data_IF_428133226250
#
_entry.id   IF_428133226250
#
_cell.length_a   1.000
_cell.length_b   1.000
_cell.length_c   1.000
_cell.angle_alpha   90.00
_cell.angle_beta   90.00
_cell.angle_gamma   90.00
#
_symmetry.space_group_name_H-M   'P 1'
#
loop_
_entity.id
_entity.type
_entity.pdbx_description
1 polymer ?
#
# COMPACT_ATOMS: atom_id res chain seq x y z
N UNK A 1 62.69 -2.08 42.13
CA UNK A 1 62.76 -1.73 40.55
C UNK A 1 62.06 -3.68 40.15
N UNK A 2 60.73 -3.35 39.93
CA UNK A 2 59.84 -4.47 38.70
C UNK A 2 58.41 -3.57 37.84
N UNK A 3 58.45 -3.76 36.91
CA UNK A 3 57.34 -3.20 36.13
C UNK A 3 56.35 -4.35 36.08
N UNK A 4 54.97 -4.36 36.04
CA UNK A 4 54.16 -4.91 35.19
C UNK A 4 52.58 -5.15 35.78
N UNK A 5 51.63 -4.77 35.39
CA UNK A 5 50.94 -4.98 34.08
C UNK A 5 50.54 -3.65 33.65
N UNK A 6 50.23 -3.66 31.89
CA UNK A 6 49.36 -2.67 31.31
C UNK A 6 48.70 -3.76 30.76
N UNK A 7 48.61 -5.23 30.65
CA UNK A 7 48.15 -5.66 29.65
C UNK A 7 46.47 -6.60 30.12
N UNK A 8 46.31 -5.40 31.23
CA UNK A 8 45.08 -6.13 31.81
C UNK A 8 43.69 -5.38 31.81
N UNK A 9 44.00 -4.23 31.27
CA UNK A 9 42.81 -3.20 31.08
C UNK A 9 42.13 -3.36 29.59
N UNK A 10 42.90 -4.20 28.85
CA UNK A 10 41.98 -4.09 27.27
C UNK A 10 41.20 -5.21 26.92
N UNK A 11 41.54 -6.16 28.51
CA UNK A 11 40.63 -7.27 27.60
C UNK A 11 39.66 -7.12 28.75
N UNK A 12 39.47 -6.59 29.62
CA UNK A 12 38.18 -6.34 30.36
C UNK A 12 37.19 -5.58 29.82
N UNK A 13 37.32 -4.45 28.78
CA UNK A 13 36.57 -3.41 27.83
C UNK A 13 36.21 -3.77 26.90
N UNK A 14 37.00 -5.12 26.28
CA UNK A 14 36.17 -5.83 25.35
C UNK A 14 34.81 -6.55 25.62
N UNK A 15 34.77 -7.34 26.89
CA UNK A 15 34.35 -8.52 27.72
C UNK A 15 32.73 -7.52 28.36
N UNK A 16 32.94 -6.39 28.34
CA UNK A 16 31.85 -5.60 28.96
C UNK A 16 30.87 -4.99 27.72
N UNK A 17 31.54 -4.47 26.59
CA UNK A 17 31.07 -4.40 25.13
C UNK A 17 30.34 -5.21 24.71
N UNK A 18 30.40 -6.28 24.50
CA UNK A 18 30.26 -7.74 24.18
C UNK A 18 28.83 -7.93 24.88
N UNK A 19 28.69 -7.68 26.24
CA UNK A 19 27.21 -8.20 27.29
C UNK A 19 26.78 -6.88 26.63
N UNK A 20 26.39 -6.09 26.96
CA UNK A 20 26.07 -4.45 26.65
C UNK A 20 25.47 -4.68 25.31
N UNK A 21 25.95 -5.42 24.24
CA UNK A 21 25.24 -5.70 22.92
C UNK A 21 24.33 -6.62 22.99
N UNK A 22 24.64 -7.74 23.72
CA UNK A 22 23.75 -8.96 23.97
C UNK A 22 22.80 -8.71 24.85
N UNK A 23 22.60 -7.93 26.20
CA UNK A 23 21.75 -7.66 26.48
C UNK A 23 20.88 -6.37 25.98
N UNK A 24 21.07 -5.55 24.90
CA UNK A 24 20.21 -4.97 24.15
C UNK A 24 19.52 -5.43 22.78
N UNK A 25 20.43 -6.65 22.48
CA UNK A 25 19.95 -7.77 21.74
C UNK A 25 18.63 -8.21 22.28
N UNK A 26 18.57 -9.14 23.40
CA UNK A 26 17.55 -9.46 24.12
C UNK A 26 16.48 -8.68 24.34
N UNK A 27 16.90 -7.47 24.70
CA UNK A 27 15.74 -6.41 24.94
C UNK A 27 15.12 -6.21 23.98
N UNK A 28 15.57 -5.68 22.79
CA UNK A 28 14.68 -5.83 21.75
C UNK A 28 14.29 -6.87 20.81
N UNK A 29 14.48 -8.13 21.10
CA UNK A 29 13.81 -9.30 20.67
C UNK A 29 13.11 -9.69 21.87
N UNK A 30 12.78 -8.85 23.53
CA UNK A 30 11.82 -9.03 24.41
C UNK A 30 10.83 -8.06 24.60
N UNK A 31 10.90 -7.53 23.63
CA UNK A 31 9.60 -6.53 23.22
C UNK A 31 8.99 -7.32 22.66
N UNK A 32 7.42 -7.61 23.25
CA UNK A 32 6.31 -8.03 22.92
C UNK A 32 5.97 -7.65 21.74
N UNK A 33 6.30 -8.03 20.19
CA UNK A 33 5.75 -7.87 19.30
C UNK A 33 4.01 -8.75 19.42
N UNK A 34 3.39 -7.32 20.13
CA UNK A 34 2.07 -7.63 20.10
C UNK A 34 0.99 -7.86 18.67
N UNK A 35 1.48 -9.27 18.41
CA UNK A 35 0.52 -9.65 17.40
C UNK A 35 -1.02 -9.43 18.21
N UNK A 36 -1.75 -9.08 18.00
CA UNK A 36 -2.70 -9.23 18.55
C UNK A 36 -3.14 -10.38 17.75
N UNK A 37 -3.34 -11.50 18.59
CA UNK A 37 -4.13 -13.37 18.17
C UNK A 37 -5.29 -12.62 18.66
N UNK A 38 -6.23 -11.75 18.46
CA UNK A 38 -7.70 -11.88 18.55
C UNK A 38 -7.78 -13.36 18.70
N UNK A 39 -8.71 -13.79 19.20
CA UNK A 39 -9.44 -15.57 19.58
C UNK A 39 -9.84 -14.84 17.89
N UNK A 40 -10.45 -16.41 17.94
CA UNK A 40 -11.02 -17.07 16.85
C UNK A 40 -12.84 -16.65 17.47
N UNK A 41 -12.64 -16.15 16.45
CA UNK A 41 -14.32 -15.35 16.15
C UNK A 41 -13.84 -15.12 14.85
N UNK A 42 -14.81 -15.58 13.88
CA UNK A 42 -14.88 -15.31 12.15
C UNK A 42 -15.10 -13.92 12.51
N UNK A 43 -14.06 -12.94 12.59
CA UNK A 43 -13.89 -12.05 12.12
C UNK A 43 -13.66 -12.04 10.47
N UNK A 44 -14.38 -10.56 9.83
CA UNK A 44 -14.54 -10.32 8.29
C UNK A 44 -13.30 -9.37 8.23
N UNK A 45 -11.63 -9.80 8.19
CA UNK A 45 -10.96 -8.93 7.62
C UNK A 45 -11.96 -7.56 6.77
N UNK A 46 -11.54 -6.59 7.59
CA UNK A 46 -11.38 -5.41 6.62
C UNK A 46 -10.41 -5.12 5.94
N UNK A 47 -10.67 -6.20 4.70
CA UNK A 47 -9.12 -6.44 3.78
C UNK A 47 -9.40 -4.35 2.95
N UNK A 48 -7.95 -4.24 2.74
CA UNK A 48 -7.87 -2.89 2.04
C UNK A 48 -7.98 -3.33 0.69
N UNK A 49 -8.78 -2.04 -0.14
CA UNK A 49 -8.89 -1.87 -1.46
C UNK A 49 -7.89 -2.05 -2.13
N UNK A 50 -8.59 -3.08 -3.70
CA UNK A 50 -7.01 -3.35 -4.53
C UNK A 50 -7.23 -3.28 -5.91
N UNK A 51 -5.88 -3.08 -6.71
CA UNK A 51 -6.60 -2.60 -7.78
C UNK A 51 -6.27 -4.15 -8.47
N UNK A 52 -7.36 -4.20 -9.55
CA UNK A 52 -7.06 -5.71 -10.43
C UNK A 52 -6.38 -5.06 -11.92
N UNK A 53 -6.62 -3.96 -12.05
CA UNK A 53 -6.44 -3.67 -13.36
C UNK A 53 -6.25 -1.72 -13.36
N UNK A 54 -5.77 -1.23 -14.04
CA UNK A 54 -5.20 0.27 -14.89
C UNK A 54 -4.86 0.82 -15.95
N UNK A 55 -5.30 1.52 -16.77
CA UNK A 55 -5.00 1.37 -18.43
C UNK A 55 -5.12 2.95 -18.55
N UNK A 56 -4.21 3.64 -18.79
CA UNK A 56 -3.96 5.30 -19.05
C UNK A 56 -3.66 5.52 -20.85
N UNK A 57 -5.04 5.62 -21.27
CA UNK A 57 -5.12 5.76 -22.46
C UNK A 57 -5.21 7.30 -23.03
N UNK A 58 -3.99 7.76 -24.20
CA UNK A 58 -4.44 8.84 -24.57
C UNK A 58 -4.89 8.55 -26.00
N UNK A 59 -5.73 9.27 -26.82
CA UNK A 59 -7.12 9.18 -27.40
C UNK A 59 -7.81 10.57 -27.70
N UNK A 60 -7.53 10.86 -29.33
CA UNK A 60 -8.37 12.23 -29.86
C UNK A 60 -7.69 13.50 -28.69
N UNK A 61 -6.80 13.56 -28.18
CA UNK A 61 -6.87 14.62 -27.53
C UNK A 61 -7.39 14.74 -25.86
N UNK A 62 -7.81 13.33 -26.00
CA UNK A 62 -8.53 12.89 -24.51
C UNK A 62 -7.94 12.19 -23.67
N UNK A 63 -7.34 11.87 -21.96
CA UNK A 63 -6.15 10.99 -21.89
C UNK A 63 -7.70 10.47 -20.68
N UNK A 64 -7.75 8.89 -20.93
CA UNK A 64 -8.67 8.23 -20.40
C UNK A 64 -8.16 7.44 -18.70
N UNK A 65 -8.18 7.68 -17.96
CA UNK A 65 -7.72 7.11 -16.97
C UNK A 65 -8.72 5.90 -16.34
N UNK A 66 -8.67 4.56 -16.91
CA UNK A 66 -9.76 3.41 -16.46
C UNK A 66 -8.97 2.46 -15.08
N UNK A 67 -9.47 1.82 -14.92
CA UNK A 67 -9.45 1.06 -13.21
C UNK A 67 -10.64 0.33 -13.24
N UNK A 68 -10.28 -0.96 -12.76
CA UNK A 68 -11.39 -1.59 -11.63
C UNK A 68 -10.28 -2.11 -9.96
N UNK A 69 -11.46 -1.37 -9.23
CA UNK A 69 -11.37 -1.60 -8.04
C UNK A 69 -11.71 -2.63 -7.80
N UNK A 70 -11.00 -3.51 -6.45
CA UNK A 70 -11.84 -4.78 -5.53
C UNK A 70 -11.59 -4.58 -4.20
N UNK A 71 -13.32 -3.94 -3.40
CA UNK A 71 -13.52 -3.95 -2.40
C UNK A 71 -13.62 -5.81 -1.99
N UNK A 72 -12.58 -6.12 -1.84
CA UNK A 72 -12.04 -7.80 -1.18
C UNK A 72 -13.10 -7.91 0.31
N UNK A 73 -13.63 -6.83 1.21
CA UNK A 73 -14.05 -7.05 2.61
C UNK A 73 -15.55 -7.15 2.17
N UNK A 74 -16.29 -6.81 0.93
CA UNK A 74 -17.36 -7.16 0.48
C UNK A 74 -18.49 -5.88 1.16
N UNK A 75 -17.65 -5.15 1.42
CA UNK A 75 -18.49 -4.39 2.56
C UNK A 75 -19.22 -3.50 1.47
N UNK A 76 -18.79 -2.76 0.55
CA UNK A 76 -19.06 -1.72 -0.40
C UNK A 76 -19.05 -0.22 0.21
N UNK A 77 -17.60 -0.55 0.51
CA UNK A 77 -16.98 0.70 1.20
C UNK A 77 -16.42 1.53 0.79
N UNK A 78 -16.00 1.19 -0.49
CA UNK A 78 -15.16 2.62 -1.19
C UNK A 78 -15.84 3.86 -1.03
N UNK A 79 -14.84 4.51 -0.43
CA UNK A 79 -15.46 6.28 -0.58
C UNK A 79 -14.90 6.80 -1.72
N UNK A 80 -13.72 7.11 -2.01
CA UNK A 80 -13.01 7.93 -2.86
C UNK A 80 -12.15 7.51 -3.63
N UNK A 81 -11.60 8.00 -4.55
CA UNK A 81 -10.50 7.57 -5.63
C UNK A 81 -10.18 9.19 -6.42
N UNK A 82 -8.54 9.12 -6.02
CA UNK A 82 -8.05 10.44 -5.90
C UNK A 82 -7.24 9.88 -6.78
N UNK A 83 -7.36 10.80 -8.54
CA UNK A 83 -5.98 10.99 -9.36
C UNK A 83 -5.15 12.40 -8.98
N UNK A 84 -3.85 12.18 -8.78
CA UNK A 84 -3.02 13.40 -8.91
C UNK A 84 -2.18 12.88 -9.97
N UNK A 85 -2.15 14.01 -11.24
CA UNK A 85 -0.74 13.84 -12.22
C UNK A 85 0.14 14.98 -11.69
N UNK A 86 1.55 14.85 -11.90
CA UNK A 86 2.50 15.07 -11.12
C UNK A 86 3.21 15.57 -12.52
N UNK A 87 3.95 16.78 -12.60
CA UNK A 87 5.30 16.61 -13.27
C UNK A 87 6.62 16.58 -12.89
N UNK A 88 8.12 16.33 -13.62
CA UNK A 88 9.29 15.79 -13.03
C UNK A 88 9.67 16.34 -11.80
N UNK A 89 8.98 17.54 -11.37
CA UNK A 89 9.77 17.92 -9.89
C UNK A 89 8.97 17.79 -8.72
N UNK A 90 7.79 16.60 -9.15
CA UNK A 90 6.48 16.31 -8.22
C UNK A 90 6.02 17.52 -8.41
N UNK A 91 5.52 18.78 -8.91
CA UNK A 91 4.53 19.57 -8.48
C UNK A 91 2.98 19.12 -9.30
N UNK A 92 2.09 19.47 -8.40
CA UNK A 92 0.63 19.23 -9.03
C UNK A 92 0.22 19.91 -10.14
N UNK A 93 0.16 18.73 -11.36
CA UNK A 93 -0.58 19.52 -12.07
C UNK A 93 -1.93 19.04 -12.33
N UNK A 94 -2.50 18.11 -11.95
CA UNK A 94 -3.81 18.05 -12.05
C UNK A 94 -4.73 17.30 -10.48
N UNK A 95 -5.55 17.46 -9.71
CA UNK A 95 -5.16 16.42 -8.74
C UNK A 95 -7.48 16.54 -8.91
N UNK A 96 -8.00 15.05 -9.21
CA UNK A 96 -9.43 14.49 -9.56
C UNK A 96 -9.86 13.76 -8.62
N UNK A 97 -11.09 13.96 -7.77
CA UNK A 97 -11.44 13.21 -6.77
C UNK A 97 -12.67 12.15 -7.33
N UNK A 98 -12.63 11.21 -7.41
CA UNK A 98 -13.94 10.62 -7.29
C UNK A 98 -14.69 10.07 -5.62
N UNK A 99 -16.02 10.37 -5.68
CA UNK A 99 -16.57 9.89 -4.38
C UNK A 99 -17.86 9.33 -4.59
N UNK A 100 -17.71 7.97 -4.45
CA UNK A 100 -18.76 7.49 -3.93
C UNK A 100 -20.23 7.38 -3.47
N UNK A 101 -19.62 8.25 -2.36
CA UNK A 101 -20.70 8.53 -1.10
C UNK A 101 -19.82 10.30 -0.62
N UNK A 102 -21.49 10.85 -0.62
CA UNK A 102 -21.53 12.53 -0.49
C UNK A 102 -20.71 12.73 0.86
N UNK A 103 -20.82 11.65 1.96
CA UNK A 103 -20.53 11.90 3.43
C UNK A 103 -20.00 10.66 3.84
N UNK A 104 -18.83 10.67 4.94
CA UNK A 104 -18.53 9.12 5.70
C UNK A 104 -20.22 8.36 6.21
N UNK A 105 -21.39 9.20 6.08
CA UNK A 105 -22.16 8.57 7.18
C UNK A 105 -23.16 8.19 6.12
N UNK A 106 -23.27 8.39 4.93
CA UNK A 106 -24.28 8.17 3.75
C UNK A 106 -23.84 6.42 3.63
N UNK A 107 -25.82 6.53 3.57
CA UNK A 107 -25.81 4.94 3.33
C UNK A 107 -26.40 4.62 1.71
N UNK A 108 -26.40 5.21 0.92
CA UNK A 108 -26.77 4.82 -0.19
C UNK A 108 -25.61 5.74 -1.71
N UNK A 109 -24.88 5.03 -2.82
CA UNK A 109 -23.76 6.13 -3.29
C UNK A 109 -24.86 7.47 -3.77
N UNK A 110 -23.23 8.21 -4.23
CA UNK A 110 -24.27 9.46 -4.74
C UNK A 110 -22.90 10.10 -5.02
N UNK A 111 -23.02 9.73 -6.13
CA UNK A 111 -21.22 10.00 -7.22
C UNK A 111 -21.27 11.42 -7.36
N UNK A 112 -19.82 11.84 -6.85
CA UNK A 112 -19.91 13.54 -7.03
C UNK A 112 -18.41 13.02 -7.66
N UNK A 113 -17.77 13.96 -8.81
CA UNK A 113 -16.41 14.39 -9.16
C UNK A 113 -16.09 15.76 -9.29
N UNK A 114 -14.90 15.80 -8.37
CA UNK A 114 -14.43 16.80 -7.73
C UNK A 114 -12.99 17.16 -8.39
N UNK A 115 -12.60 18.01 -9.01
CA UNK A 115 -11.38 18.88 -9.35
C UNK A 115 -10.47 19.82 -8.84
N UNK A 116 -9.67 19.44 -8.06
CA UNK A 116 -8.95 20.34 -6.76
C UNK A 116 -7.90 21.23 -7.88
N UNK A 117 -7.46 20.91 -8.53
CA UNK A 117 -6.25 21.47 -9.16
C UNK A 117 -6.50 21.04 -10.63
N UNK A 118 -6.53 21.87 -11.67
CA UNK A 118 -6.15 21.84 -13.01
C UNK A 118 -7.24 22.38 -13.56
N UNK A 119 -8.29 22.11 -14.44
CA UNK A 119 -8.93 22.37 -15.62
C UNK A 119 -9.47 21.37 -16.92
N UNK A 120 -9.10 19.69 -16.08
CA UNK A 120 -8.75 18.83 -17.41
C UNK A 120 -9.86 17.92 -16.99
N UNK A 121 -10.80 17.98 -16.25
CA UNK A 121 -11.93 16.91 -16.16
C UNK A 121 -12.76 17.40 -17.03
N UNK A 122 -13.41 16.20 -18.05
CA UNK A 122 -14.38 15.78 -18.68
C UNK A 122 -15.71 15.34 -17.63
N UNK A 123 -16.21 15.78 -16.92
CA UNK A 123 -17.52 15.22 -16.35
C UNK A 123 -18.59 14.26 -16.77
N UNK A 124 -18.90 14.67 -18.10
CA UNK A 124 -19.43 14.04 -18.94
C UNK A 124 -19.61 12.59 -19.58
N UNK A 125 -17.86 12.55 -19.62
CA UNK A 125 -17.36 11.53 -20.64
C UNK A 125 -16.62 10.52 -19.30
N UNK A 126 -16.57 11.12 -17.82
CA UNK A 126 -16.26 10.22 -16.80
C UNK A 126 -17.80 9.26 -16.60
N UNK A 127 -16.89 7.97 -16.53
CA UNK A 127 -18.12 7.15 -15.71
C UNK A 127 -18.14 6.24 -14.90
N UNK A 128 -18.57 5.47 -13.98
CA UNK A 128 -18.53 4.68 -12.79
C UNK A 128 -19.82 3.33 -13.52
N UNK A 129 -19.39 2.22 -13.01
CA UNK A 129 -19.80 1.26 -12.44
C UNK A 129 -19.75 0.01 -11.76
N UNK A 130 -20.79 -0.19 -10.62
CA UNK A 130 -20.71 -1.46 -9.76
C UNK A 130 -19.91 -2.35 -10.56
N UNK A 131 -18.88 -3.26 -10.39
CA UNK A 131 -18.78 -4.69 -10.53
C UNK A 131 -18.76 -5.56 -10.01
N UNK A 132 -19.30 -7.09 -10.28
CA UNK A 132 -19.53 -7.99 -9.90
C UNK A 132 -18.18 -8.96 -9.52
N UNK A 133 -17.40 -8.72 -8.31
CA UNK A 133 -16.59 -9.27 -7.61
C UNK A 133 -16.83 -10.79 -6.84
N UNK A 134 -16.30 -11.62 -6.65
CA UNK A 134 -16.34 -12.72 -5.98
C UNK A 134 -15.44 -12.22 -4.71
N UNK A 135 -15.74 -12.02 -3.31
CA UNK A 135 -15.28 -11.95 -2.37
C UNK A 135 -14.19 -12.19 -2.21
N UNK A 136 -12.93 -12.64 -0.99
CA UNK A 136 -11.81 -13.60 -0.52
C UNK A 136 -12.14 -15.23 -0.64
N UNK A 137 -13.53 -15.15 0.27
CA UNK A 137 -14.41 -16.65 0.32
C UNK A 137 -15.13 -17.36 -1.30
N UNK A 138 -14.04 -18.08 -2.10
CA UNK A 138 -14.61 -18.88 -2.89
C UNK A 138 -16.49 -19.26 -2.91
N UNK A 139 -16.46 -19.73 -2.22
CA UNK A 139 -17.83 -20.15 -1.86
C UNK A 139 -19.17 -18.62 -1.22
N UNK A 140 -18.60 -17.41 -1.32
CA UNK A 140 -19.45 -16.29 -1.39
C UNK A 140 -20.00 -16.17 -2.77
N UNK A 141 -21.44 -15.97 -2.59
CA UNK A 141 -21.77 -15.12 -3.10
C UNK A 141 -21.35 -13.83 -4.00
N UNK A 142 -20.81 -13.92 -5.67
CA UNK A 142 -20.40 -12.53 -6.70
C UNK A 142 -21.68 -11.88 -6.00
N UNK A 143 -20.55 -10.62 -5.48
CA UNK A 143 -21.48 -8.99 -5.15
C UNK A 143 -20.74 -8.41 -5.93
N UNK A 144 -21.69 -7.06 -6.44
CA UNK A 144 -21.16 -5.74 -6.86
C UNK A 144 -20.49 -4.58 -5.95
N UNK A 145 -19.35 -5.22 -5.12
CA UNK A 145 -18.53 -4.58 -4.32
C UNK A 145 -17.49 -4.30 -5.00
N UNK A 146 -16.98 -4.25 -6.19
CA UNK A 146 -16.26 -3.72 -7.06
C UNK A 146 -16.39 -2.28 -8.10
N UNK A 147 -15.57 -1.77 -8.39
CA UNK A 147 -16.10 -0.73 -8.89
C UNK A 147 -14.93 -0.50 -10.43
N UNK A 148 -15.66 0.07 -11.56
CA UNK A 148 -15.45 0.14 -12.73
C UNK A 148 -15.50 1.65 -12.78
N UNK A 149 -14.08 2.58 -12.90
CA UNK A 149 -13.96 4.23 -12.78
C UNK A 149 -13.44 4.30 -14.33
N UNK A 150 -13.39 5.21 -14.82
CA UNK A 150 -12.25 6.07 -15.96
C UNK A 150 -13.03 7.63 -15.22
N UNK A 151 -11.83 8.08 -15.28
CA UNK A 151 -11.48 9.53 -15.49
C UNK A 151 -11.36 9.62 -16.89
N UNK A 152 -12.23 10.88 -17.50
CA UNK A 152 -11.66 11.26 -19.16
C UNK A 152 -10.90 12.84 -19.14
N UNK A 153 -9.74 13.20 -19.06
CA UNK A 153 -9.13 14.20 -19.23
C UNK A 153 -9.07 14.61 -20.39
N UNK A 154 -8.68 15.87 -20.78
CA UNK A 154 -8.47 16.92 -21.60
C UNK A 154 -6.86 16.57 -21.99
N UNK A 155 -6.11 17.67 -22.57
CA UNK A 155 -5.06 17.54 -23.05
C UNK A 155 -3.93 18.05 -21.59
N UNK A 156 -3.81 17.14 -20.72
CA UNK A 156 -3.31 17.46 -19.43
C UNK A 156 -1.68 16.63 -19.97
N UNK A 157 -0.94 17.52 -19.61
CA UNK A 157 0.99 17.12 -19.63
C UNK A 157 1.22 16.91 -17.98
N UNK A 158 1.78 15.44 -17.89
CA UNK A 158 2.19 15.15 -16.41
C UNK A 158 3.21 14.31 -17.03
N UNK A 159 4.35 13.56 -16.07
CA UNK A 159 5.32 12.52 -16.17
C UNK A 159 4.54 11.33 -15.36
N UNK A 160 3.91 11.70 -14.11
CA UNK A 160 3.91 10.72 -13.38
C UNK A 160 2.58 10.74 -12.50
N UNK A 161 1.82 9.78 -12.36
CA UNK A 161 0.43 9.60 -11.54
C UNK A 161 0.20 9.05 -10.43
N UNK A 162 -0.28 9.52 -9.27
CA UNK A 162 -0.68 8.55 -8.59
C UNK A 162 -2.14 8.56 -8.26
N UNK A 163 -2.96 7.28 -7.98
CA UNK A 163 -4.63 6.91 -7.91
C UNK A 163 -4.14 6.31 -6.07
N UNK A 164 -4.92 7.17 -5.34
CA UNK A 164 -5.22 6.65 -4.08
C UNK A 164 -6.88 6.51 -4.25
N UNK A 165 -6.97 4.89 -3.13
CA UNK A 165 -8.36 4.06 -3.23
C UNK A 165 -8.46 4.76 -1.64
N UNK A 166 -9.60 4.69 -0.73
CA UNK A 166 -9.61 4.76 0.25
C UNK A 166 -11.21 4.24 0.57
N UNK A 167 -11.07 3.51 1.48
CA UNK A 167 -12.59 3.15 2.13
C UNK A 167 -13.29 3.73 3.00
N UNK A 168 -14.44 4.18 3.21
CA UNK A 168 -14.42 4.96 4.26
C UNK A 168 -14.00 3.87 5.55
N UNK A 169 -13.80 4.90 6.37
CA UNK A 169 -13.28 4.44 8.09
C UNK A 169 -14.95 3.89 8.53
N UNK A 170 -14.71 2.74 9.28
CA UNK A 170 -15.53 2.26 9.80
C UNK A 170 -15.24 2.44 11.43
N UNK A 171 -15.83 2.75 11.98
CA UNK A 171 -15.55 2.71 14.20
C UNK A 171 -14.90 1.75 13.88
N UNK A 172 -13.54 2.35 14.31
CA UNK A 172 -12.22 1.58 15.39
C UNK A 172 -12.07 0.96 14.11
N UNK A 173 -11.71 0.87 12.98
CA UNK A 173 -10.81 0.05 12.08
C UNK A 173 -9.61 1.43 11.53
N UNK A 174 -8.18 1.47 10.90
CA UNK A 174 -7.58 2.28 10.70
C UNK A 174 -8.50 2.52 9.23
N UNK A 175 -8.10 3.80 8.98
CA UNK A 175 -8.12 4.09 7.37
C UNK A 175 -8.06 3.08 6.61
N UNK A 176 -8.51 2.46 5.73
CA UNK A 176 -8.50 1.25 4.77
C UNK A 176 -7.70 1.83 3.45
N UNK A 177 -6.48 1.29 2.37
CA UNK A 177 -6.59 2.29 1.37
C UNK A 177 -5.30 1.39 0.33
N UNK A 178 -5.13 1.74 -0.79
CA UNK A 178 -4.47 1.30 -1.59
C UNK A 178 -4.02 2.53 -2.35
N UNK A 179 -2.89 2.72 -3.41
CA UNK A 179 -2.05 3.51 -3.77
C UNK A 179 -1.64 2.59 -5.14
N UNK A 180 -1.51 3.15 -6.04
CA UNK A 180 -0.42 3.17 -7.47
C UNK A 180 0.20 4.30 -7.61
N UNK A 181 1.50 4.32 -8.33
CA UNK A 181 2.59 5.17 -8.58
C UNK A 181 3.02 4.93 -10.04
N UNK A 182 2.69 5.44 -10.60
CA UNK A 182 3.31 4.92 -12.01
C UNK A 182 3.68 6.21 -13.19
N UNK A 183 4.25 6.35 -13.96
CA UNK A 183 3.98 7.10 -15.38
C UNK A 183 2.73 7.42 -15.46
N UNK A 184 2.51 8.54 -16.05
CA UNK A 184 1.16 9.18 -16.47
C UNK A 184 1.03 8.96 -17.57
N UNK A 185 1.47 8.57 -18.63
CA UNK A 185 1.60 8.12 -19.96
C UNK A 185 2.16 6.57 -20.17
N UNK A 186 1.41 5.70 -20.19
CA UNK A 186 2.60 4.57 -20.53
C UNK A 186 2.66 4.44 -22.16
N UNK A 187 4.08 4.29 -22.85
CA UNK A 187 4.25 3.62 -24.22
C UNK A 187 3.23 2.81 -24.63
N UNK A 188 2.40 2.84 -25.79
CA UNK A 188 1.71 1.99 -26.40
C UNK A 188 1.72 0.30 -25.93
N UNK A 189 0.96 -0.35 -25.41
CA UNK A 189 1.57 -2.28 -24.87
C UNK A 189 1.92 -2.33 -23.70
N UNK A 190 2.06 -1.68 -23.08
CA UNK A 190 2.52 -2.36 -21.52
C UNK A 190 1.51 -2.09 -20.38
N UNK A 191 0.39 -3.17 -20.50
CA UNK A 191 -0.48 -3.25 -19.36
C UNK A 191 0.29 -3.20 -17.86
N UNK A 192 0.71 -2.73 -16.87
CA UNK A 192 0.65 -3.43 -15.89
C UNK A 192 -0.59 -4.04 -15.22
N UNK A 193 -0.39 -5.93 -15.08
CA UNK A 193 -1.18 -6.38 -14.50
C UNK A 193 -0.63 -6.49 -13.06
N UNK A 194 -0.80 -5.96 -12.21
CA UNK A 194 -0.21 -6.15 -11.02
C UNK A 194 -0.50 -7.44 -10.15
N UNK A 195 0.48 -8.18 -10.23
CA UNK A 195 0.02 -9.46 -9.31
C UNK A 195 0.67 -9.59 -7.86
N UNK A 196 -0.64 -9.77 -7.04
CA UNK A 196 0.20 -9.21 -5.61
C UNK A 196 0.75 -10.10 -4.57
N UNK A 197 1.05 -10.87 -5.77
CA UNK A 197 2.20 -11.88 -5.31
C UNK A 197 3.28 -11.52 -4.92
N UNK A 198 3.92 -10.73 -5.73
CA UNK A 198 4.95 -10.14 -5.70
C UNK A 198 5.70 -9.44 -4.46
N UNK A 199 4.75 -8.66 -3.77
CA UNK A 199 4.99 -8.00 -2.52
C UNK A 199 4.96 -9.35 -1.60
N UNK A 200 4.69 -10.10 -1.48
CA UNK A 200 4.59 -11.13 -0.34
C UNK A 200 5.77 -11.80 -0.54
N UNK A 201 6.22 -12.50 -1.64
CA UNK A 201 7.59 -12.55 -1.98
C UNK A 201 8.80 -11.71 -1.78
N UNK A 202 8.75 -10.45 -1.71
CA UNK A 202 9.87 -9.59 -1.01
C UNK A 202 10.01 -9.34 0.53
N UNK A 203 8.81 -9.72 0.86
CA UNK A 203 8.82 -9.34 2.57
C UNK A 203 9.30 -10.27 3.20
N UNK A 204 8.78 -12.15 2.41
CA UNK A 204 9.69 -13.42 2.90
C UNK A 204 11.12 -13.48 2.62
N UNK A 205 11.42 -12.70 1.69
CA UNK A 205 12.51 -13.23 1.21
C UNK A 205 13.87 -12.27 2.82
N UNK A 206 13.26 -10.86 2.64
CA UNK A 206 14.01 -10.23 3.75
C UNK A 206 13.85 -10.50 5.06
N UNK A 207 12.87 -11.20 5.22
CA UNK A 207 12.54 -11.75 6.61
C UNK A 207 13.57 -13.19 6.88
N UNK A 208 13.64 -13.72 5.80
CA UNK A 208 14.55 -15.26 6.15
C UNK A 208 16.20 -14.83 5.67
N UNK A 209 16.46 -13.74 4.84
CA UNK A 209 18.10 -13.24 4.99
C UNK A 209 18.47 -12.38 6.07
N UNK A 210 17.46 -11.76 6.66
CA UNK A 210 17.46 -11.07 8.26
C UNK A 210 18.26 -12.47 9.38
N UNK A 211 16.78 -13.50 9.19
CA UNK A 211 17.25 -14.78 10.12
C UNK A 211 18.74 -15.65 9.75
N UNK A 212 19.09 -15.74 8.61
CA UNK A 212 20.46 -16.36 8.08
C UNK A 212 21.36 -15.39 8.58
N UNK A 213 21.90 -14.00 8.57
CA UNK A 213 22.36 -13.01 9.49
C UNK A 213 22.63 -13.36 11.01
N UNK A 214 21.19 -13.57 11.55
CA UNK A 214 21.05 -13.62 12.84
C UNK A 214 22.03 -14.78 13.07
N UNK A 215 21.52 -16.01 12.69
CA UNK A 215 22.00 -17.69 13.02
C UNK A 215 23.74 -17.23 12.54
N UNK A 216 24.22 -16.60 11.49
CA UNK A 216 25.75 -16.46 11.23
C UNK A 216 26.49 -16.30 12.13
N UNK A 217 25.92 -14.58 12.97
CA UNK A 217 26.42 -14.47 14.23
C UNK A 217 26.13 -14.51 15.10
N UNK A 218 25.68 -15.71 15.60
CA UNK A 218 25.59 -16.44 16.89
C UNK A 218 26.18 -17.90 16.33
N UNK A 219 26.66 -18.53 15.21
CA UNK A 219 27.73 -19.65 15.22
C UNK A 219 28.81 -18.94 15.50
N UNK A 220 29.23 -17.91 14.88
CA UNK A 220 30.80 -17.35 14.75
C UNK A 220 30.76 -16.89 16.13
N UNK A 221 29.97 -16.19 17.09
CA UNK A 221 30.29 -15.94 18.35
C UNK A 221 30.35 -18.01 19.23
N UNK A 222 30.34 -18.89 18.83
CA UNK A 222 30.08 -20.15 19.61
C UNK A 222 31.27 -20.67 19.38
N UNK A 223 32.23 -20.02 18.27
CA UNK A 223 33.97 -20.59 17.65
C UNK A 223 34.41 -20.12 19.00
N UNK A 224 34.64 -19.06 19.30
CA UNK A 224 35.61 -18.26 20.04
C UNK A 224 35.33 -18.74 21.32
#
# INVERSE_FOLDING_TARGET
MSPRNLSDKTEETGKKCHVLIVIILILVLSLPMSHNALGQGVGVANDTPSFDHISIVRNNGLVYVSMIVKDLNGWEDIYNITLTITDKSGEIVSEIVYSQYSNLTATSPSVEWHELTGTYLNRELSDWEPREISPWNPENAVTPVGLDVSFVLGDVSGDYIIIKVMNRPILNSPESSCEHVGPFLQPEGNYVKINSTVYGLLISAVTFLVALLVISIVWEIRKK
#
